data_IF_012217108615
#
_entry.id   IF_012217108615
#
_cell.length_a   1.000
_cell.length_b   1.000
_cell.length_c   1.000
_cell.angle_alpha   90.00
_cell.angle_beta   90.00
_cell.angle_gamma   90.00
#
_symmetry.space_group_name_H-M   'P 1'
#
loop_
_entity.id
_entity.type
_entity.pdbx_description
1 polymer ?
#
# COMPACT_ATOMS: atom_id res chain seq x y z
N UNK A 1 5.82 28.62 -35.07
CA UNK A 1 5.34 28.52 -33.82
C UNK A 1 6.76 28.34 -33.32
N UNK A 2 6.90 29.32 -31.99
CA UNK A 2 8.75 29.06 -31.40
C UNK A 2 8.40 28.18 -30.89
N UNK A 3 9.40 26.64 -30.74
CA UNK A 3 9.50 25.97 -29.48
C UNK A 3 9.97 26.21 -28.24
N UNK A 4 10.86 27.54 -28.39
CA UNK A 4 11.83 27.73 -27.24
C UNK A 4 10.87 28.80 -26.30
N UNK A 5 10.11 29.28 -26.86
CA UNK A 5 9.44 30.34 -26.14
C UNK A 5 8.67 29.56 -25.50
N UNK A 6 7.68 28.13 -25.46
CA UNK A 6 6.95 27.28 -25.08
C UNK A 6 7.25 26.73 -24.39
N UNK A 7 8.88 26.00 -24.18
CA UNK A 7 9.49 25.28 -22.79
C UNK A 7 9.54 26.10 -22.20
N UNK A 8 10.03 27.27 -22.24
CA UNK A 8 10.38 28.54 -21.18
C UNK A 8 8.98 28.57 -20.14
N UNK A 9 7.77 28.73 -21.03
CA UNK A 9 6.96 28.81 -20.17
C UNK A 9 6.14 27.70 -19.25
N UNK A 10 6.71 26.44 -19.75
CA UNK A 10 6.30 25.86 -19.20
C UNK A 10 7.74 25.36 -18.05
N UNK A 11 8.59 25.71 -18.32
CA UNK A 11 9.97 25.48 -17.34
C UNK A 11 9.69 26.76 -16.17
N UNK A 12 9.10 27.71 -16.43
CA UNK A 12 8.75 28.67 -15.55
C UNK A 12 7.41 28.13 -14.70
N UNK A 13 6.64 27.57 -15.46
CA UNK A 13 5.18 27.09 -14.50
C UNK A 13 5.69 25.66 -13.41
N UNK A 14 6.71 25.16 -13.60
CA UNK A 14 7.35 24.10 -12.94
C UNK A 14 7.88 24.78 -11.91
N UNK A 15 8.83 25.19 -12.35
CA UNK A 15 9.82 26.11 -11.05
C UNK A 15 8.51 26.50 -10.22
N UNK A 16 7.72 27.29 -10.66
CA UNK A 16 6.33 27.78 -9.54
C UNK A 16 6.13 26.59 -8.94
N UNK A 17 5.66 25.76 -9.53
CA UNK A 17 4.71 24.84 -8.42
C UNK A 17 5.40 24.31 -8.18
N UNK A 18 6.88 23.59 -8.30
CA UNK A 18 8.22 22.75 -7.32
C UNK A 18 8.05 23.90 -5.95
N UNK A 19 8.54 25.19 -5.92
CA UNK A 19 8.38 26.70 -5.09
C UNK A 19 7.31 26.15 -3.99
N UNK A 20 6.27 26.56 -4.29
CA UNK A 20 5.26 26.34 -4.24
C UNK A 20 4.62 24.99 -3.07
N UNK A 21 4.80 23.73 -3.74
CA UNK A 21 4.94 22.32 -2.98
C UNK A 21 5.86 22.40 -1.30
N UNK A 22 7.46 22.84 -2.34
CA UNK A 22 8.40 22.68 -1.26
C UNK A 22 7.95 23.49 0.80
N UNK A 23 7.41 24.73 -0.21
CA UNK A 23 7.09 25.71 0.41
C UNK A 23 5.66 25.11 1.21
N UNK A 24 5.07 24.85 0.90
CA UNK A 24 3.63 24.16 1.55
C UNK A 24 4.50 22.60 2.41
N UNK A 25 5.55 22.12 1.97
CA UNK A 25 5.81 20.95 2.77
C UNK A 25 6.92 21.65 4.06
N UNK A 26 7.71 22.41 3.46
CA UNK A 26 8.18 23.00 4.94
C UNK A 26 7.79 23.35 6.46
N UNK A 27 6.14 24.21 5.82
CA UNK A 27 5.31 24.19 6.67
C UNK A 27 4.83 23.20 7.33
N UNK A 28 4.52 21.66 6.91
CA UNK A 28 3.65 20.63 7.35
C UNK A 28 4.84 20.49 8.41
N UNK A 29 5.87 20.04 8.16
CA UNK A 29 7.27 19.38 8.99
C UNK A 29 7.25 20.41 9.65
N UNK A 30 7.85 21.32 10.15
CA UNK A 30 7.29 22.55 11.01
C UNK A 30 5.78 22.17 12.19
N UNK A 31 4.97 22.14 11.86
CA UNK A 31 3.78 21.52 12.22
C UNK A 31 4.21 19.86 13.06
N UNK A 32 4.41 19.26 12.46
CA UNK A 32 4.52 17.63 12.52
C UNK A 32 5.52 17.66 13.57
N UNK A 33 6.57 18.68 13.60
CA UNK A 33 7.83 18.27 14.89
C UNK A 33 6.92 18.59 16.11
N UNK A 34 6.10 19.47 15.80
CA UNK A 34 5.50 20.28 17.69
C UNK A 34 4.55 19.14 18.01
N UNK A 35 4.21 17.66 16.85
CA UNK A 35 3.04 16.95 17.45
C UNK A 35 4.08 15.58 17.62
N UNK A 36 5.54 15.82 17.43
CA UNK A 36 6.22 14.53 17.86
C UNK A 36 6.26 13.95 19.46
N UNK A 37 4.76 13.97 19.93
CA UNK A 37 4.65 12.49 20.65
C UNK A 37 3.74 11.22 20.09
N UNK A 38 4.97 10.94 19.16
CA UNK A 38 4.28 9.56 17.59
C UNK A 38 3.75 8.88 19.58
N UNK A 39 4.33 8.79 20.68
CA UNK A 39 3.11 8.06 21.75
C UNK A 39 2.03 8.33 21.79
N UNK A 40 1.07 9.26 21.82
CA UNK A 40 -0.03 10.08 21.89
C UNK A 40 -0.99 10.27 20.57
N UNK A 41 -0.34 10.02 19.46
CA UNK A 41 -1.02 9.82 18.24
C UNK A 41 -1.92 8.30 18.02
N UNK A 42 -3.02 9.08 17.76
CA UNK A 42 -3.91 7.23 17.37
C UNK A 42 -3.49 6.73 15.95
N UNK A 43 -3.70 5.49 15.83
CA UNK A 43 -2.88 4.83 14.58
C UNK A 43 -3.73 5.49 13.43
N UNK A 44 -4.91 4.96 13.36
CA UNK A 44 -5.52 6.36 12.42
C UNK A 44 -4.93 7.32 11.93
N UNK A 45 -4.55 8.37 12.23
CA UNK A 45 -4.22 9.51 12.42
C UNK A 45 -3.07 9.66 12.06
N UNK A 46 -2.46 8.98 12.51
CA UNK A 46 -0.77 8.21 11.87
C UNK A 46 -0.80 7.82 10.35
N UNK A 47 -1.73 6.73 9.81
CA UNK A 47 -2.00 6.36 8.90
C UNK A 47 -1.82 7.53 7.85
N UNK A 48 -3.14 8.27 8.21
CA UNK A 48 -3.58 9.12 7.66
C UNK A 48 -2.07 10.84 7.19
N UNK A 49 -1.53 10.93 8.03
CA UNK A 49 -0.54 11.50 8.04
C UNK A 49 0.42 11.51 6.56
N UNK A 50 1.02 9.71 7.05
CA UNK A 50 1.67 9.54 6.26
C UNK A 50 1.48 8.60 4.98
N UNK A 51 -0.14 8.68 4.52
CA UNK A 51 -0.37 8.27 3.37
C UNK A 51 -0.41 10.13 2.35
N UNK A 52 -0.45 11.15 3.32
CA UNK A 52 -0.55 12.37 2.57
C UNK A 52 0.85 12.90 2.53
N UNK A 53 1.55 12.07 2.80
CA UNK A 53 3.24 12.89 3.17
C UNK A 53 3.48 11.77 1.81
N UNK A 54 2.87 10.50 2.10
CA UNK A 54 3.08 9.65 0.63
C UNK A 54 3.22 10.32 -0.56
N UNK A 55 1.27 10.50 -1.10
CA UNK A 55 1.05 11.26 -1.35
C UNK A 55 2.03 12.87 -2.32
N UNK A 56 2.13 13.45 -1.60
CA UNK A 56 3.44 14.41 -1.68
C UNK A 56 4.66 14.76 -2.41
N UNK A 57 5.16 13.28 -1.56
CA UNK A 57 6.50 12.91 -2.43
C UNK A 57 6.07 12.48 -3.39
N UNK A 58 4.88 11.50 -3.99
CA UNK A 58 4.58 11.45 -5.29
C UNK A 58 4.65 12.80 -6.28
N UNK A 59 4.23 13.75 -5.79
CA UNK A 59 3.52 14.70 -6.61
C UNK A 59 5.45 15.72 -7.24
N UNK A 60 6.13 15.63 -5.89
CA UNK A 60 7.32 15.95 -5.85
C UNK A 60 8.16 15.69 -7.24
N UNK A 61 8.23 14.04 -6.84
CA UNK A 61 8.68 12.98 -7.94
C UNK A 61 7.89 13.35 -9.58
N UNK A 62 6.66 13.48 -9.33
CA UNK A 62 6.30 13.70 -11.33
C UNK A 62 6.97 15.07 -11.55
N UNK A 63 6.80 16.32 -10.76
CA UNK A 63 7.29 17.14 -11.21
C UNK A 63 9.26 17.59 -11.59
N UNK A 64 9.71 16.83 -10.27
CA UNK A 64 11.16 16.43 -11.28
C UNK A 64 11.16 16.06 -12.09
N UNK A 65 10.29 15.00 -12.48
CA UNK A 65 10.53 14.01 -13.88
C UNK A 65 10.53 15.04 -14.70
N UNK A 66 9.26 15.48 -15.29
CA UNK A 66 8.89 16.77 -16.08
C UNK A 66 9.82 17.92 -15.90
N UNK A 67 10.53 18.41 -15.01
CA UNK A 67 11.23 19.33 -14.98
C UNK A 67 12.59 18.47 -15.83
N UNK A 68 12.87 17.34 -15.41
CA UNK A 68 14.11 16.70 -16.21
C UNK A 68 13.55 16.63 -18.24
N UNK A 69 12.28 16.41 -18.43
CA UNK A 69 11.81 16.24 -19.57
C UNK A 69 12.16 17.71 -20.21
N UNK A 70 11.44 18.58 -19.65
CA UNK A 70 11.38 20.16 -20.42
C UNK A 70 12.67 20.66 -20.56
N UNK A 71 13.75 20.28 -19.22
CA UNK A 71 15.10 20.44 -19.64
C UNK A 71 16.19 19.73 -20.70
N UNK A 72 16.00 18.65 -20.70
CA UNK A 72 16.36 17.92 -22.03
C UNK A 72 15.72 18.39 -23.74
N UNK A 73 14.06 18.59 -23.49
CA UNK A 73 13.67 19.24 -24.26
C UNK A 73 14.20 20.81 -25.39
N UNK A 74 14.68 21.23 -24.04
CA UNK A 74 15.14 22.78 -24.49
C UNK A 74 17.04 22.45 -24.91
N UNK A 75 17.70 21.53 -24.40
CA UNK A 75 19.17 21.22 -25.01
C UNK A 75 18.60 20.32 -26.18
N UNK A 76 17.79 20.03 -27.03
CA UNK A 76 17.71 19.14 -28.08
C UNK A 76 16.81 20.53 -29.14
N UNK A 77 16.50 21.62 -28.80
CA UNK A 77 15.78 22.63 -29.70
C UNK A 77 17.35 23.02 -29.94
N UNK A 78 18.25 23.37 -28.77
CA UNK A 78 19.93 24.06 -29.37
C UNK A 78 20.25 23.37 -30.01
N UNK A 79 20.67 21.84 -30.17
CA UNK A 79 21.00 21.10 -30.78
C UNK A 79 20.45 20.44 -32.17
N UNK A 80 19.18 21.54 -32.14
CA UNK A 80 18.41 21.12 -33.55
C UNK A 80 17.69 19.35 -33.75
N UNK A 81 18.29 18.73 -33.01
CA UNK A 81 17.27 17.75 -33.13
C UNK A 81 15.73 17.70 -32.39
N UNK A 82 14.90 18.88 -31.99
CA UNK A 82 13.86 19.18 -31.24
C UNK A 82 12.90 18.02 -32.01
N UNK A 83 11.56 17.37 -31.64
CA UNK A 83 11.03 16.29 -32.45
C UNK A 83 11.74 14.82 -32.35
N UNK A 84 12.65 14.33 -31.99
CA UNK A 84 13.44 12.85 -32.43
C UNK A 84 13.49 12.76 -30.86
N UNK A 85 12.62 11.14 -30.97
CA UNK A 85 12.48 10.37 -29.69
C UNK A 85 14.16 9.97 -29.37
N UNK A 86 14.13 10.15 -27.97
CA UNK A 86 15.82 10.16 -27.62
C UNK A 86 16.14 8.71 -27.59
N UNK A 87 15.08 7.50 -27.13
CA UNK A 87 14.85 6.16 -27.65
C UNK A 87 15.19 5.13 -28.49
N UNK A 88 14.10 6.04 -29.46
CA UNK A 88 14.16 4.70 -31.15
C UNK A 88 14.48 5.49 -31.70
N UNK A 89 15.22 7.19 -31.72
CA UNK A 89 15.58 7.58 -32.86
C UNK A 89 14.36 8.37 -34.09
N UNK A 90 13.40 8.15 -33.75
CA UNK A 90 12.11 8.20 -34.86
C UNK A 90 11.93 9.69 -34.48
N UNK A 91 10.68 10.36 -35.42
CA UNK A 91 10.07 11.69 -35.38
C UNK A 91 8.82 11.21 -34.60
N UNK A 92 8.72 12.38 -33.50
CA UNK A 92 8.15 12.41 -32.68
C UNK A 92 6.40 13.27 -33.33
N UNK A 93 5.19 12.62 -32.99
CA UNK A 93 4.00 13.15 -33.47
C UNK A 93 3.58 14.43 -33.50
N UNK A 94 3.85 15.28 -34.38
CA UNK A 94 3.74 17.06 -34.00
C UNK A 94 2.29 16.98 -33.60
N UNK A 95 1.49 16.39 -33.66
CA UNK A 95 0.12 16.26 -32.35
C UNK A 95 0.49 16.42 -31.02
N UNK A 96 1.42 15.09 -30.79
CA UNK A 96 2.03 15.22 -29.70
C UNK A 96 2.73 16.63 -28.84
N UNK A 97 3.63 16.56 -29.77
CA UNK A 97 4.51 17.98 -29.38
C UNK A 97 3.63 19.31 -29.44
N UNK A 98 2.41 19.71 -30.22
CA UNK A 98 1.68 20.01 -29.82
C UNK A 98 0.46 20.68 -28.30
N UNK A 99 0.54 19.31 -27.47
CA UNK A 99 -0.28 18.66 -26.72
C UNK A 99 0.97 18.88 -25.50
N UNK A 100 2.02 18.42 -25.02
CA UNK A 100 3.21 18.03 -24.78
C UNK A 100 4.23 18.78 -25.13
N UNK A 101 4.74 20.31 -25.07
CA UNK A 101 6.11 20.26 -26.20
C UNK A 101 7.56 19.78 -25.11
N UNK A 102 7.48 19.82 -23.83
CA UNK A 102 8.29 18.98 -23.32
C UNK A 102 8.54 17.45 -23.93
N UNK A 103 7.97 16.55 -24.64
CA UNK A 103 7.98 15.09 -24.74
C UNK A 103 8.96 14.82 -25.55
N UNK A 104 10.01 14.00 -24.92
CA UNK A 104 10.92 13.76 -25.31
C UNK A 104 11.25 12.01 -25.88
N UNK A 105 9.78 11.25 -25.87
CA UNK A 105 10.36 10.16 -26.45
C UNK A 105 9.11 10.06 -27.20
N UNK A 106 8.29 8.78 -27.40
CA UNK A 106 7.31 8.80 -28.78
C UNK A 106 6.05 8.23 -27.99
N UNK A 107 5.42 7.82 -28.68
CA UNK A 107 4.09 7.53 -27.73
C UNK A 107 4.12 5.93 -27.79
N UNK A 108 4.84 5.31 -28.38
CA UNK A 108 5.35 3.72 -27.69
C UNK A 108 6.29 3.57 -27.43
N UNK A 109 7.40 4.23 -27.09
CA UNK A 109 8.77 4.55 -26.29
C UNK A 109 8.06 4.92 -24.85
N UNK A 110 7.67 5.82 -24.87
CA UNK A 110 6.72 6.62 -23.72
C UNK A 110 6.03 5.27 -22.76
N UNK A 111 5.31 4.66 -23.48
CA UNK A 111 4.54 3.58 -22.84
C UNK A 111 5.39 2.44 -21.83
N UNK A 112 6.76 1.92 -22.30
CA UNK A 112 7.30 1.47 -21.73
C UNK A 112 8.53 1.83 -20.64
N UNK A 113 8.51 3.09 -21.05
CA UNK A 113 9.60 4.34 -19.57
C UNK A 113 8.42 4.30 -18.72
N UNK A 114 6.93 4.34 -18.43
CA UNK A 114 6.08 4.51 -17.64
C UNK A 114 5.79 3.34 -16.93
N UNK A 115 5.13 3.45 -15.55
CA UNK A 115 4.88 1.66 -15.39
C UNK A 115 3.71 1.47 -15.91
N UNK A 116 3.44 0.42 -15.86
CA UNK A 116 2.12 -0.22 -16.55
C UNK A 116 1.02 0.39 -15.90
N UNK A 117 -0.16 0.49 -16.59
CA UNK A 117 -1.39 1.53 -15.46
C UNK A 117 -1.87 0.36 -15.13
N UNK A 118 -2.05 0.24 -14.08
CA UNK A 118 -2.72 -0.42 -13.39
C UNK A 118 -4.28 0.04 -12.76
N UNK A 119 -5.32 -0.48 -13.79
CA UNK A 119 -6.95 0.02 -13.70
C UNK A 119 -7.15 0.02 -12.24
N UNK A 120 -8.05 0.51 -11.79
CA UNK A 120 -9.03 1.17 -10.88
C UNK A 120 -9.35 -0.57 -10.27
N UNK A 121 -9.99 -1.35 -11.15
CA UNK A 121 -10.74 -1.90 -11.22
C UNK A 121 -9.82 -3.62 -11.12
N UNK A 122 -8.18 -3.07 -10.72
CA UNK A 122 -7.06 -4.31 -10.66
C UNK A 122 -7.99 -5.21 -9.75
N UNK A 123 -7.77 -6.58 -10.18
CA UNK A 123 -8.43 -7.39 -8.89
C UNK A 123 -7.67 -7.45 -7.35
N UNK A 124 -8.07 -7.04 -6.67
CA UNK A 124 -7.49 -6.68 -5.02
C UNK A 124 -6.29 -7.50 -5.05
N UNK A 125 -5.24 -6.95 -5.09
CA UNK A 125 -3.55 -8.13 -5.13
C UNK A 125 -4.13 -9.07 -3.66
N UNK A 126 -4.33 -9.98 -4.07
CA UNK A 126 -4.80 -11.28 -2.90
C UNK A 126 -3.74 -11.03 -1.78
N UNK A 127 -4.13 -10.84 -0.56
CA UNK A 127 -3.20 -10.62 0.64
C UNK A 127 -1.96 -11.36 0.31
N UNK A 128 -0.68 -10.61 0.19
CA UNK A 128 0.38 -11.20 0.10
C UNK A 128 1.21 -12.64 0.28
N UNK A 129 0.12 -13.07 1.24
CA UNK A 129 0.45 -14.26 2.00
C UNK A 129 -1.13 -15.33 1.76
N UNK A 130 -1.98 -14.56 1.27
CA UNK A 130 -3.32 -15.26 1.12
C UNK A 130 -4.09 -15.69 -0.58
N UNK A 131 -3.00 -15.53 -1.19
CA UNK A 131 -3.53 -16.32 -2.64
C UNK A 131 -3.77 -18.30 -2.31
N UNK A 132 -5.06 -18.78 -2.67
CA UNK A 132 -4.82 -19.95 -2.28
C UNK A 132 -5.48 -20.51 -2.85
N UNK A 133 -4.94 -20.17 -4.32
CA UNK A 133 -5.30 -21.10 -5.62
C UNK A 133 -4.54 -22.35 -6.02
N UNK A 134 -3.10 -22.26 -4.98
CA UNK A 134 -1.79 -23.50 -5.82
C UNK A 134 -1.41 -24.66 -4.29
N UNK A 135 -2.61 -23.99 -2.98
CA UNK A 135 -1.86 -25.09 -2.06
C UNK A 135 -3.61 -26.00 -1.67
N UNK A 136 -3.12 -27.25 -2.01
CA UNK A 136 -4.35 -27.73 -1.50
C UNK A 136 -4.57 -27.39 0.00
N UNK A 137 -6.36 -27.90 0.26
CA UNK A 137 -6.48 -27.85 1.53
C UNK A 137 -6.56 -29.26 2.27
N UNK A 138 -5.44 -29.00 3.14
CA UNK A 138 -4.49 -30.13 3.75
C UNK A 138 -2.75 -30.38 3.56
N UNK A 139 -2.28 -29.93 2.64
CA UNK A 139 -0.76 -29.78 2.71
C UNK A 139 -0.55 -28.92 3.90
N UNK A 140 0.13 -29.61 5.08
CA UNK A 140 0.72 -28.89 6.31
C UNK A 140 2.04 -28.49 6.41
N UNK A 141 2.24 -27.99 4.68
CA UNK A 141 3.68 -26.99 5.17
C UNK A 141 3.88 -25.97 5.02
N UNK A 142 4.84 -25.25 6.48
CA UNK A 142 5.21 -23.81 6.00
C UNK A 142 4.46 -22.88 4.90
N UNK A 143 3.64 -22.13 4.97
CA UNK A 143 3.87 -21.06 3.92
C UNK A 143 3.76 -19.78 4.00
N UNK A 144 3.47 -19.04 3.15
CA UNK A 144 3.63 -17.54 3.62
C UNK A 144 2.25 -17.25 4.79
N UNK A 145 0.96 -17.90 5.13
CA UNK A 145 0.03 -17.59 5.31
C UNK A 145 0.75 -18.25 7.33
N UNK A 146 1.49 -19.24 7.38
CA UNK A 146 2.14 -19.29 8.56
C UNK A 146 3.14 -17.92 8.74
N UNK A 147 3.80 -18.44 7.82
CA UNK A 147 4.79 -17.48 8.69
C UNK A 147 4.09 -15.88 8.91
N UNK A 148 3.27 -15.46 8.47
CA UNK A 148 2.51 -13.89 8.50
C UNK A 148 1.38 -14.16 9.74
N UNK A 149 0.56 -15.49 10.30
CA UNK A 149 0.28 -15.60 11.39
C UNK A 149 0.94 -15.56 12.81
N UNK A 150 1.80 -16.23 12.52
CA UNK A 150 3.32 -16.31 13.62
C UNK A 150 3.56 -15.18 14.05
N UNK A 151 3.69 -14.36 13.38
CA UNK A 151 3.64 -12.74 13.89
C UNK A 151 2.64 -12.14 14.31
N UNK A 152 1.69 -12.13 13.35
CA UNK A 152 0.30 -11.59 13.49
C UNK A 152 -0.12 -11.61 15.07
N UNK A 153 -0.02 -12.91 15.91
CA UNK A 153 -0.13 -12.91 16.96
C UNK A 153 0.11 -12.38 17.99
N UNK A 154 1.52 -11.55 17.54
CA UNK A 154 1.86 -10.62 18.62
C UNK A 154 1.73 -8.84 18.26
N UNK A 155 0.42 -8.76 17.56
CA UNK A 155 0.31 -7.77 17.15
C UNK A 155 -0.69 -7.53 15.76
N UNK A 156 -1.70 -7.14 15.87
CA UNK A 156 -2.08 -6.57 14.66
C UNK A 156 -3.11 -5.26 14.87
N UNK A 157 -3.02 -4.47 13.70
CA UNK A 157 -4.03 -3.29 13.62
C UNK A 157 -5.35 -3.48 13.94
N UNK A 158 -6.32 -4.68 13.80
CA UNK A 158 -7.44 -5.23 14.13
C UNK A 158 -7.98 -5.69 15.13
N UNK A 159 -9.45 -5.09 15.25
CA UNK A 159 -10.42 -5.32 16.64
C UNK A 159 -10.90 -6.08 16.27
N UNK A 160 -11.51 -7.22 17.60
CA UNK A 160 -12.34 -8.14 17.73
C UNK A 160 -13.66 -7.89 16.23
N UNK A 161 -13.76 -6.65 16.00
CA UNK A 161 -15.07 -6.04 14.87
C UNK A 161 -14.59 -6.07 14.07
N UNK A 162 -13.48 -6.83 13.27
CA UNK A 162 -12.32 -6.45 11.85
C UNK A 162 -11.92 -8.18 11.37
N UNK A 163 -12.40 -8.59 12.95
CA UNK A 163 -12.02 -10.17 12.19
C UNK A 163 -13.11 -11.18 13.10
N UNK A 164 -14.29 -11.30 12.64
CA UNK A 164 -15.64 -12.01 13.18
C UNK A 164 -14.51 -13.69 13.38
N UNK A 165 -14.97 -14.34 14.48
CA UNK A 165 -15.67 -14.07 15.26
C UNK A 165 -14.58 -14.09 16.68
N UNK A 166 -13.61 -13.34 16.45
CA UNK A 166 -12.64 -12.72 17.34
C UNK A 166 -13.59 -12.15 18.66
N UNK A 167 -13.08 -12.48 19.63
CA UNK A 167 -13.84 -11.56 21.19
C UNK A 167 -12.84 -11.10 22.15
N UNK A 168 -11.85 -11.27 21.42
CA UNK A 168 -10.15 -10.97 22.45
C UNK A 168 -9.13 -10.04 21.42
N UNK A 169 -8.46 -9.45 21.77
CA UNK A 169 -7.36 -8.69 20.98
C UNK A 169 -6.42 -9.32 20.41
N UNK A 170 -6.09 -11.21 21.50
CA UNK A 170 -5.22 -11.96 21.32
C UNK A 170 -6.20 -13.26 19.63
N UNK A 171 -6.99 -12.50 19.20
CA UNK A 171 -7.59 -12.92 18.34
C UNK A 171 -7.69 -12.73 17.56
N UNK A 172 -7.92 -11.26 17.51
CA UNK A 172 -7.64 -10.81 15.93
C UNK A 172 -7.05 -10.54 14.89
N UNK A 173 -5.98 -11.65 14.34
CA UNK A 173 -5.94 -11.95 13.25
C UNK A 173 -6.18 -13.23 12.45
N UNK A 174 -6.65 -13.32 10.93
CA UNK A 174 -7.10 -13.92 9.86
C UNK A 174 -6.45 -14.96 10.48
N UNK A 175 -7.42 -16.38 10.42
CA UNK A 175 -7.13 -17.13 10.67
C UNK A 175 -6.57 -18.09 12.11
N UNK A 176 -7.14 -17.31 12.91
CA UNK A 176 -6.98 -17.90 14.51
C UNK A 176 -6.95 -18.82 15.00
N UNK A 177 -8.59 -19.26 14.34
CA UNK A 177 -9.06 -20.51 14.96
C UNK A 177 -8.70 -21.85 14.00
N UNK A 178 -7.87 -21.39 13.23
CA UNK A 178 -6.87 -22.87 12.82
C UNK A 178 -6.19 -24.01 13.84
N UNK A 179 -5.69 -24.74 13.37
CA UNK A 179 -5.54 -25.80 14.17
C UNK A 179 -3.88 -25.61 14.26
N UNK A 180 -3.23 -25.38 14.84
CA UNK A 180 -1.48 -25.05 14.73
C UNK A 180 -0.90 -26.10 15.23
N UNK A 181 0.04 -26.87 15.51
CA UNK A 181 1.33 -27.54 15.61
C UNK A 181 1.08 -28.68 15.50
N UNK A 182 0.74 -29.46 14.50
CA UNK A 182 0.28 -31.06 14.33
C UNK A 182 -0.10 -31.10 12.63
N UNK A 183 0.81 -32.04 12.08
CA UNK A 183 0.61 -32.11 10.85
C UNK A 183 -0.60 -32.89 10.73
N UNK A 184 -0.99 -34.40 11.69
CA UNK A 184 -2.35 -35.21 11.33
C UNK A 184 -2.68 -35.16 12.97
N UNK A 185 -4.49 -35.39 12.64
CA UNK A 185 -4.75 -35.35 13.81
C UNK A 185 -4.84 -36.50 14.97
N UNK A 186 -3.86 -37.17 14.47
CA UNK A 186 -3.10 -38.54 15.40
C UNK A 186 -2.42 -37.62 16.29
N UNK A 187 -1.31 -36.87 15.69
CA UNK A 187 -0.31 -36.41 16.50
C UNK A 187 -0.46 -35.14 17.74
N UNK A 188 -2.01 -34.77 17.35
CA UNK A 188 -2.73 -33.93 18.50
C UNK A 188 -2.84 -34.64 19.70
N UNK A 189 -3.13 -33.81 20.75
CA UNK A 189 -3.36 -34.52 22.10
C UNK A 189 -4.66 -34.58 22.51
N UNK A 190 -5.39 -35.80 21.95
CA UNK A 190 -6.84 -35.69 21.55
C UNK A 190 -7.61 -36.21 23.07
N UNK A 191 -8.50 -35.97 23.25
CA UNK A 191 -9.62 -36.08 24.80
C UNK A 191 -10.07 -37.54 24.21
N UNK A 192 -11.04 -37.87 24.84
CA UNK A 192 -11.65 -39.05 25.75
C UNK A 192 -12.29 -39.94 24.19
N UNK A 193 -12.97 -38.70 23.45
CA UNK A 193 -14.15 -38.31 22.43
C UNK A 193 -13.15 -38.62 20.99
N UNK A 194 -11.77 -38.48 21.05
CA UNK A 194 -10.49 -38.35 19.84
C UNK A 194 -10.59 -37.05 19.71
N UNK A 195 -11.05 -36.15 19.95
CA UNK A 195 -11.21 -34.64 19.30
C UNK A 195 -10.00 -33.63 20.06
N UNK A 196 -9.11 -33.03 19.20
CA UNK A 196 -8.00 -32.19 19.63
C UNK A 196 -8.07 -31.68 21.19
N UNK A 197 -7.48 -32.31 21.78
CA UNK A 197 -7.75 -31.20 23.19
C UNK A 197 -7.02 -29.76 23.18
N UNK A 198 -6.26 -29.25 22.44
CA UNK A 198 -6.06 -28.06 22.75
C UNK A 198 -7.15 -26.94 22.02
N UNK A 199 -7.94 -27.71 20.70
CA UNK A 199 -8.68 -26.53 20.44
C UNK A 199 -10.50 -26.72 21.30
N UNK A 200 -10.45 -27.93 21.46
CA UNK A 200 -11.39 -28.42 22.14
C UNK A 200 -11.21 -27.48 23.95
N UNK A 201 -9.83 -27.07 24.20
CA UNK A 201 -9.82 -25.89 25.23
C UNK A 201 -9.95 -24.75 24.94
N UNK A 202 -9.84 -24.36 23.50
CA UNK A 202 -10.12 -22.84 22.69
C UNK A 202 -11.64 -22.87 22.73
N UNK A 203 -12.35 -23.55 22.33
CA UNK A 203 -13.82 -23.53 21.93
C UNK A 203 -14.38 -23.57 23.63
N UNK A 204 -13.95 -24.60 24.80
CA UNK A 204 -14.47 -24.28 26.17
C UNK A 204 -14.18 -22.80 26.71
N UNK A 205 -12.73 -22.58 26.43
CA UNK A 205 -12.44 -21.03 26.97
C UNK A 205 -13.27 -20.05 26.09
N UNK A 206 -14.03 -20.05 24.92
CA UNK A 206 -15.04 -19.36 24.68
C UNK A 206 -16.12 -19.87 24.55
N UNK A 207 -16.89 -20.90 25.33
CA UNK A 207 -18.30 -21.24 25.65
C UNK A 207 -18.31 -20.68 27.08
N UNK A 208 -17.22 -20.31 28.04
CA UNK A 208 -17.25 -19.93 29.45
C UNK A 208 -17.21 -18.50 29.44
N UNK A 209 -16.15 -18.36 28.39
CA UNK A 209 -16.55 -16.25 28.29
C UNK A 209 -18.00 -15.88 27.67
N UNK A 210 -18.49 -16.57 27.21
CA UNK A 210 -20.13 -16.31 26.92
C UNK A 210 -21.02 -16.65 27.73
N UNK A 211 -20.87 -17.03 29.26
CA UNK A 211 -21.62 -17.93 29.89
C UNK A 211 -20.83 -16.48 30.88
N UNK A 212 -20.08 -15.91 31.46
CA UNK A 212 -19.67 -14.99 32.11
C UNK A 212 -20.33 -13.80 31.73
N UNK A 213 -20.55 -13.64 29.99
CA UNK A 213 -20.95 -12.03 29.74
C UNK A 213 -22.16 -12.18 29.89
N UNK A 214 -23.69 -13.37 29.68
CA UNK A 214 -24.94 -13.31 29.86
C UNK A 214 -24.82 -12.99 31.07
N UNK A 215 -24.37 -13.31 32.01
CA UNK A 215 -24.69 -13.25 33.80
C UNK A 215 -24.10 -11.91 33.99
N UNK A 216 -23.76 -11.23 33.32
CA UNK A 216 -23.04 -9.49 33.62
C UNK A 216 -24.06 -8.59 32.70
N UNK A 217 -24.86 -8.93 32.24
CA UNK A 217 -25.99 -8.29 31.14
C UNK A 217 -27.10 -8.11 32.06
N UNK A 218 -27.26 -8.87 33.47
CA UNK A 218 -28.12 -8.54 34.38
C UNK A 218 -28.00 -7.38 35.56
N UNK A 219 -28.16 -5.94 34.85
CA UNK A 219 -27.74 -4.84 35.82
C UNK A 219 -29.42 -4.59 36.40
N UNK A 220 -29.57 -4.18 37.66
CA UNK A 220 -30.32 -3.94 37.87
C UNK A 220 -30.65 -2.65 38.17
N UNK A 221 -32.28 -2.30 37.62
CA UNK A 221 -32.48 -0.80 37.71
C UNK A 221 -32.10 0.56 38.59
#
# INVERSE_FOLDING_TARGET
MDPIGRLQAVQRQLENMLVRLRSQLSVKETDSVGALSAYDNHPADLATDTAARELDVGIERGLAEQQAEVTRAIEKVAEGSYGICDRCQQAIEPERLKAKPEAIYCITCQKVVEPPYIPLDHPVVPMPFGDRDDIHHGDVATDGEDIWQSIAQWGTSNSPQDTPPAVDYHETYVGFDEPVGFVEQVESIVDENGEPLLDALRVKMKRQARSTEEESSEYPS
#
